data_IF_891979131676
#
_entry.id   IF_891979131676
#
_cell.length_a   1.000
_cell.length_b   1.000
_cell.length_c   1.000
_cell.angle_alpha   90.00
_cell.angle_beta   90.00
_cell.angle_gamma   90.00
#
_symmetry.space_group_name_H-M   'P 1'
#
loop_
_entity.id
_entity.type
_entity.pdbx_description
1 polymer ?
#
# COMPACT_ATOMS: atom_id res chain seq x y z
N UNK A 1 -2.32 -16.04 17.40
CA UNK A 1 -1.49 -15.60 18.39
C UNK A 1 -1.40 -13.52 17.64
N UNK A 2 -1.60 -12.58 18.36
CA UNK A 2 -1.85 -11.04 17.99
C UNK A 2 -0.71 -10.32 18.17
N UNK A 3 0.02 -9.79 17.54
CA UNK A 3 1.35 -8.94 17.72
C UNK A 3 0.71 -7.43 17.20
N UNK A 4 0.58 -6.62 18.62
CA UNK A 4 0.19 -5.31 18.63
C UNK A 4 1.19 -4.53 18.21
N UNK A 5 1.66 -3.58 17.46
CA UNK A 5 2.38 -3.36 16.58
C UNK A 5 2.49 -1.29 17.39
N UNK A 6 1.71 -0.70 18.26
CA UNK A 6 1.70 0.40 19.17
C UNK A 6 3.04 0.35 19.43
N UNK A 7 4.10 -0.56 20.38
CA UNK A 7 4.42 -0.12 21.28
C UNK A 7 6.17 -0.11 20.35
N UNK A 8 5.85 -0.34 18.87
CA UNK A 8 7.00 -0.48 18.15
C UNK A 8 7.42 0.67 17.50
N UNK A 9 5.89 1.92 17.63
CA UNK A 9 6.65 3.34 17.03
C UNK A 9 8.15 3.65 16.83
N UNK A 10 8.75 4.28 15.79
CA UNK A 10 9.59 4.49 15.38
C UNK A 10 8.81 6.63 15.05
N UNK A 11 9.86 6.99 15.55
CA UNK A 11 9.88 8.77 14.58
C UNK A 11 10.91 8.90 13.94
N UNK A 12 10.48 8.55 12.76
CA UNK A 12 11.34 8.60 11.13
C UNK A 12 11.16 10.07 10.50
N UNK A 13 9.97 10.64 10.89
CA UNK A 13 9.20 11.88 10.51
C UNK A 13 10.11 13.52 10.87
N UNK A 14 11.01 13.89 9.78
CA UNK A 14 10.86 15.11 10.59
C UNK A 14 10.80 15.94 11.35
N UNK A 15 10.96 17.18 11.98
CA UNK A 15 9.58 18.16 12.42
C UNK A 15 8.93 19.26 10.77
N UNK A 16 10.22 19.81 10.61
CA UNK A 16 9.06 20.51 9.38
C UNK A 16 8.14 19.56 8.54
N UNK A 17 8.27 18.52 8.14
CA UNK A 17 7.15 17.37 7.52
C UNK A 17 6.12 17.43 8.74
N UNK A 18 6.16 16.91 10.30
CA UNK A 18 5.44 16.93 10.97
C UNK A 18 4.80 18.08 10.98
N UNK A 19 4.87 19.51 11.05
CA UNK A 19 4.42 20.96 11.15
C UNK A 19 3.38 20.45 10.18
N UNK A 20 3.96 20.34 8.56
CA UNK A 20 2.84 20.22 7.64
C UNK A 20 1.76 19.85 7.97
N UNK A 21 2.27 17.93 8.01
CA UNK A 21 1.06 16.91 8.58
C UNK A 21 -0.11 17.95 9.54
N UNK A 22 0.75 18.72 10.51
CA UNK A 22 -0.28 19.06 11.70
C UNK A 22 -1.47 19.70 10.76
N UNK A 23 -1.07 20.68 9.95
CA UNK A 23 -2.19 21.09 9.56
C UNK A 23 -3.26 20.87 8.52
N UNK A 24 -3.33 19.06 8.86
CA UNK A 24 -4.55 18.74 8.06
C UNK A 24 -5.31 18.02 9.54
N UNK A 25 -6.40 18.16 9.57
CA UNK A 25 -7.00 17.29 11.07
C UNK A 25 -6.63 15.92 11.25
N UNK A 26 -7.12 15.28 9.89
CA UNK A 26 -6.91 13.85 9.65
C UNK A 26 -5.22 13.69 8.64
N UNK A 27 -4.53 12.76 8.82
CA UNK A 27 -4.21 12.07 8.41
C UNK A 27 -3.59 10.53 8.57
N UNK A 28 -3.35 9.81 7.33
CA UNK A 28 -3.49 7.93 7.46
C UNK A 28 -3.24 7.59 6.34
N UNK A 29 -3.12 5.98 6.07
CA UNK A 29 -2.52 5.25 5.37
C UNK A 29 -1.28 5.75 4.55
N UNK A 30 0.04 6.13 5.38
CA UNK A 30 1.18 6.22 5.06
C UNK A 30 1.71 5.13 4.41
N UNK A 31 2.54 5.30 3.17
CA UNK A 31 3.47 4.37 2.63
C UNK A 31 5.02 5.17 2.89
N UNK A 32 5.77 4.52 3.50
CA UNK A 32 7.23 4.77 3.38
C UNK A 32 8.21 3.92 3.36
N UNK A 33 9.40 4.84 2.71
CA UNK A 33 10.50 4.09 1.51
C UNK A 33 11.83 4.68 1.61
N UNK A 34 12.96 4.13 2.32
CA UNK A 34 14.24 4.92 1.87
C UNK A 34 15.25 4.06 0.98
N UNK A 35 15.39 5.42 -0.40
CA UNK A 35 16.09 4.84 -1.11
C UNK A 35 17.09 5.99 -1.58
N UNK A 36 18.43 5.86 -2.17
CA UNK A 36 19.41 6.42 -2.84
C UNK A 36 19.46 8.02 -1.62
N UNK A 37 19.40 7.66 -0.36
CA UNK A 37 19.82 8.73 0.15
C UNK A 37 18.43 9.50 0.46
N UNK A 38 17.36 9.39 -0.14
CA UNK A 38 15.84 10.11 0.03
C UNK A 38 15.08 9.60 0.55
N UNK A 39 14.18 10.32 1.33
CA UNK A 39 13.15 9.32 2.16
C UNK A 39 11.89 9.76 1.40
N UNK A 40 11.12 9.12 0.71
CA UNK A 40 9.62 9.04 0.23
C UNK A 40 8.46 8.58 1.22
N UNK A 41 7.54 9.49 1.62
CA UNK A 41 6.57 9.14 2.26
C UNK A 41 5.24 9.50 1.28
N UNK A 42 4.87 8.72 1.00
CA UNK A 42 3.39 8.81 0.45
C UNK A 42 2.11 8.83 1.41
N UNK A 43 0.83 9.47 1.60
CA UNK A 43 0.01 9.45 2.73
C UNK A 43 -1.54 10.34 1.90
N UNK A 44 -2.59 10.08 2.82
CA UNK A 44 -3.67 10.42 2.94
C UNK A 44 -3.73 11.72 3.79
N UNK A 45 -4.31 12.92 3.09
CA UNK A 45 -4.94 13.74 4.34
C UNK A 45 -6.02 14.42 3.68
N UNK A 46 -6.92 14.71 5.26
CA UNK A 46 -7.52 15.37 4.77
C UNK A 46 -7.97 16.80 4.85
N UNK A 47 -8.07 17.57 3.86
CA UNK A 47 -7.81 19.31 3.46
C UNK A 47 -9.46 19.59 4.02
N UNK A 48 -9.80 20.78 4.79
CA UNK A 48 -10.83 21.25 5.65
C UNK A 48 -11.26 22.00 3.92
N UNK A 49 -10.43 22.65 3.31
CA UNK A 49 -10.76 24.13 2.87
C UNK A 49 -11.27 23.04 1.42
N UNK A 50 -10.99 22.11 0.74
CA UNK A 50 -11.90 21.89 -0.21
C UNK A 50 -12.91 20.05 0.32
N UNK A 51 -12.77 20.34 1.52
CA UNK A 51 -13.82 18.87 2.63
C UNK A 51 -13.45 17.61 1.62
N UNK A 52 -12.53 17.92 0.83
CA UNK A 52 -11.79 15.78 0.55
C UNK A 52 -10.86 15.67 1.51
N UNK A 53 -10.24 14.17 0.42
CA UNK A 53 -9.33 13.47 0.91
C UNK A 53 -8.32 13.45 -0.16
N UNK A 54 -6.89 14.12 0.33
CA UNK A 54 -6.19 14.36 -0.68
C UNK A 54 -4.49 13.17 -0.70
N UNK A 55 -4.48 12.72 -1.79
CA UNK A 55 -2.74 12.11 -1.71
C UNK A 55 -1.75 12.79 -2.02
N UNK A 56 -0.94 12.97 -1.18
CA UNK A 56 0.44 13.50 -0.87
C UNK A 56 1.52 12.82 -0.97
N UNK A 57 2.72 13.05 -1.91
CA UNK A 57 4.14 12.34 -1.54
C UNK A 57 5.05 13.59 -0.93
N UNK A 58 5.71 13.43 -0.01
CA UNK A 58 6.55 14.00 0.60
C UNK A 58 8.03 13.34 0.12
N UNK A 59 8.90 13.94 0.32
CA UNK A 59 10.32 13.69 -0.45
C UNK A 59 11.74 14.63 0.68
N UNK A 60 12.66 13.88 0.97
CA UNK A 60 13.79 14.57 1.98
C UNK A 60 14.79 13.91 1.93
N UNK A 61 15.77 14.71 1.90
CA UNK A 61 17.28 13.91 1.93
C UNK A 61 17.40 14.01 3.78
N UNK A 62 18.81 14.11 4.18
CA UNK A 62 19.26 14.08 5.43
C UNK A 62 19.68 16.27 5.63
N UNK A 63 19.42 16.72 4.31
CA UNK A 63 20.10 18.49 4.27
C UNK A 63 18.78 19.17 4.72
N UNK A 64 17.71 18.54 4.61
CA UNK A 64 16.04 18.84 5.49
C UNK A 64 15.77 19.50 3.80
N UNK A 65 16.37 19.48 2.17
CA UNK A 65 15.48 19.30 1.05
C UNK A 65 14.42 18.80 0.87
N UNK A 66 13.42 19.22 1.40
CA UNK A 66 12.08 18.83 1.57
C UNK A 66 11.19 19.58 -0.50
N UNK A 67 10.82 18.66 -1.00
CA UNK A 67 9.89 18.70 -1.98
C UNK A 67 8.45 17.91 -1.56
N UNK A 68 7.35 18.28 -1.78
CA UNK A 68 5.68 17.94 -1.85
C UNK A 68 5.44 17.75 -3.34
N UNK A 69 4.63 16.78 -3.85
CA UNK A 69 3.51 16.97 -4.85
C UNK A 69 2.27 16.20 -4.57
N UNK A 70 1.52 16.95 -5.02
CA UNK A 70 0.39 17.07 -4.67
C UNK A 70 -0.23 15.15 -6.16
N UNK A 71 -0.25 14.24 -5.38
CA UNK A 71 -0.55 13.16 -6.24
C UNK A 71 -2.28 13.52 -6.93
N UNK A 72 -2.63 13.90 -5.85
CA UNK A 72 -4.51 14.24 -5.96
C UNK A 72 -4.48 14.97 -7.33
N UNK A 73 -3.87 16.40 -6.89
CA UNK A 73 -3.72 17.55 -8.39
C UNK A 73 -3.48 16.61 -9.78
N UNK A 74 -1.98 15.94 -9.58
CA UNK A 74 -1.18 15.44 -10.33
C UNK A 74 -2.22 14.74 -11.28
N UNK A 75 -2.55 13.28 -11.07
CA UNK A 75 -3.85 12.60 -11.54
C UNK A 75 -5.02 12.99 -12.17
N UNK A 76 -5.56 13.90 -11.22
CA UNK A 76 -6.51 14.76 -11.81
C UNK A 76 -6.17 15.69 -13.42
N UNK A 77 -5.13 16.16 -12.99
CA UNK A 77 -4.81 16.69 -14.38
C UNK A 77 -4.08 15.52 -15.71
N UNK A 78 -3.60 15.17 -15.06
CA UNK A 78 -3.52 13.41 -16.03
C UNK A 78 -4.00 12.89 -16.61
N UNK A 79 -4.78 12.46 -15.91
CA UNK A 79 -5.74 11.34 -15.80
C UNK A 79 -7.14 11.42 -15.98
N UNK A 80 -7.78 12.64 -15.51
CA UNK A 80 -9.28 13.06 -15.39
C UNK A 80 -9.15 12.02 -13.88
N UNK A 81 -8.61 12.27 -13.12
CA UNK A 81 -8.93 11.22 -11.91
C UNK A 81 -9.78 12.41 -10.77
N UNK A 82 -11.08 11.92 -10.16
CA UNK A 82 -11.44 12.26 -9.16
C UNK A 82 -10.48 12.35 -8.01
N UNK A 83 -10.20 10.89 -7.91
CA UNK A 83 -9.35 10.73 -6.55
C UNK A 83 -8.34 9.27 -6.71
N UNK A 84 -7.27 9.72 -5.87
CA UNK A 84 -6.40 8.75 -6.07
C UNK A 84 -6.47 8.38 -4.10
N UNK A 85 -6.48 7.37 -4.23
CA UNK A 85 -6.51 6.42 -3.16
C UNK A 85 -5.63 5.47 -2.98
N UNK A 86 -5.02 5.34 -1.26
CA UNK A 86 -3.85 4.88 -0.80
C UNK A 86 -2.88 4.45 -1.45
N UNK A 87 -2.27 5.42 -1.69
CA UNK A 87 -0.90 5.33 -2.25
C UNK A 87 0.49 4.59 -1.54
N UNK A 88 0.95 4.27 -2.53
CA UNK A 88 1.65 2.77 -1.78
C UNK A 88 2.67 3.09 -2.48
N UNK A 89 4.22 3.60 -1.74
CA UNK A 89 5.26 3.11 -2.47
C UNK A 89 6.31 1.86 -2.14
N UNK A 90 7.09 1.30 -3.03
CA UNK A 90 7.92 0.16 -3.22
C UNK A 90 9.32 0.43 -4.06
N UNK A 91 10.06 -0.57 -3.92
CA UNK A 91 11.09 -0.50 -4.67
C UNK A 91 10.71 -1.49 -5.67
N UNK A 92 11.37 -1.23 -7.30
CA UNK A 92 11.12 -2.31 -8.14
C UNK A 92 11.89 -1.49 -9.18
N UNK A 93 12.92 -3.02 -9.59
CA UNK A 93 14.11 -2.64 -10.61
C UNK A 93 15.14 -1.61 -10.30
N UNK A 94 15.44 -1.09 -9.09
CA UNK A 94 16.47 -0.37 -8.76
C UNK A 94 15.61 1.15 -9.17
N UNK A 95 14.32 1.31 -8.56
CA UNK A 95 13.40 2.06 -8.59
C UNK A 95 12.68 2.68 -8.09
N UNK A 96 12.20 3.54 -7.31
CA UNK A 96 11.38 4.16 -6.28
C UNK A 96 9.96 4.09 -7.56
N UNK A 97 8.96 3.32 -7.03
CA UNK A 97 7.70 3.37 -7.78
C UNK A 97 6.79 3.26 -6.82
N UNK A 98 5.52 4.06 -7.46
CA UNK A 98 4.36 4.35 -6.45
C UNK A 98 2.82 3.17 -7.48
N UNK A 99 1.96 2.52 -6.20
CA UNK A 99 0.61 2.27 -7.27
C UNK A 99 -0.52 3.09 -6.24
N UNK A 100 -1.67 3.18 -6.88
CA UNK A 100 -2.23 4.03 -6.12
C UNK A 100 -4.47 3.46 -6.84
N UNK A 101 -5.07 3.28 -5.83
CA UNK A 101 -6.26 2.92 -6.78
C UNK A 101 -7.01 4.31 -6.61
N UNK A 102 -8.27 4.47 -7.81
CA UNK A 102 -8.65 5.48 -7.85
C UNK A 102 -10.27 5.52 -6.89
N UNK A 103 -10.59 4.14 -6.19
CA UNK A 103 -12.29 4.30 -5.28
C UNK A 103 -12.97 3.43 -7.01
N UNK A 104 -14.08 3.14 -6.01
CA UNK A 104 -14.90 2.85 -7.22
C UNK A 104 -16.13 3.99 -6.91
N UNK A 105 -16.40 4.33 -7.33
CA UNK A 105 -17.76 5.80 -7.43
C UNK A 105 -18.94 5.17 -8.64
N UNK A 106 -20.28 5.48 -8.26
CA UNK A 106 -21.43 5.37 -9.19
C UNK A 106 -20.75 5.94 -10.53
N UNK A 107 -20.12 6.43 -11.00
CA UNK A 107 -19.74 6.78 -12.09
C UNK A 107 -18.71 6.50 -12.75
N UNK A 108 -18.19 5.66 -11.82
CA UNK A 108 -16.57 5.04 -12.86
C UNK A 108 -15.68 4.19 -12.15
N UNK A 109 -15.58 2.48 -12.74
CA UNK A 109 -14.57 2.08 -12.27
C UNK A 109 -13.48 2.27 -11.42
N UNK A 110 -13.08 2.00 -10.59
CA UNK A 110 -11.98 1.48 -9.81
C UNK A 110 -10.94 0.89 -10.82
N UNK A 111 -9.98 2.31 -11.14
CA UNK A 111 -8.48 2.68 -11.59
C UNK A 111 -7.76 2.06 -10.48
N UNK A 112 -6.57 1.51 -11.64
CA UNK A 112 -5.64 1.23 -10.59
C UNK A 112 -4.45 1.71 -11.51
N UNK A 113 -3.64 2.58 -10.67
CA UNK A 113 -1.98 3.52 -11.49
C UNK A 113 -0.79 2.92 -10.60
N UNK A 114 -0.13 2.74 -11.56
CA UNK A 114 1.38 2.24 -10.98
C UNK A 114 2.23 3.55 -12.05
N UNK A 115 3.29 3.95 -11.36
CA UNK A 115 3.74 4.93 -11.46
C UNK A 115 5.33 4.58 -11.11
N UNK A 116 6.39 5.79 -11.50
CA UNK A 116 7.63 5.88 -10.91
C UNK A 116 8.06 7.37 -10.91
N UNK A 117 8.93 7.36 -9.52
CA UNK A 117 9.22 8.60 -8.80
C UNK A 117 10.84 8.61 -9.52
N UNK A 118 11.47 9.58 -9.70
CA UNK A 118 12.91 9.84 -9.85
C UNK A 118 12.64 11.82 -9.31
N UNK A 119 13.37 11.63 -7.84
CA UNK A 119 13.64 12.63 -7.55
C UNK A 119 12.15 13.04 -7.24
N UNK A 120 11.69 14.24 -7.46
CA UNK A 120 9.99 14.87 -6.97
C UNK A 120 9.38 14.80 -8.24
N UNK A 121 10.13 13.89 -9.31
CA UNK A 121 8.84 14.02 -10.46
C UNK A 121 8.16 12.42 -10.97
N UNK A 122 7.11 12.71 -10.97
CA UNK A 122 6.19 11.65 -11.41
C UNK A 122 6.74 11.26 -13.49
N UNK A 123 8.00 10.48 -13.38
CA UNK A 123 8.48 10.38 -14.70
C UNK A 123 7.44 9.48 -16.02
N UNK A 124 7.13 8.33 -14.93
CA UNK A 124 6.57 7.43 -15.83
C UNK A 124 4.86 6.91 -15.22
N UNK A 125 3.58 6.46 -15.51
CA UNK A 125 2.30 6.17 -15.04
C UNK A 125 1.70 5.79 -16.26
N UNK A 126 1.03 4.85 -15.37
CA UNK A 126 0.12 3.59 -16.33
C UNK A 126 -0.91 3.25 -15.46
N UNK A 127 -2.28 3.39 -16.71
CA UNK A 127 -3.19 3.04 -16.11
C UNK A 127 -3.09 1.12 -16.44
N UNK A 128 -2.95 0.81 -14.88
CA UNK A 128 -3.05 -0.89 -14.80
C UNK A 128 -4.84 -1.57 -15.07
N UNK A 129 -4.56 -2.13 -16.49
CA UNK A 129 -5.29 -2.92 -16.89
C UNK A 129 -5.47 -4.58 -16.73
N UNK A 130 -6.63 -5.45 -16.44
CA UNK A 130 -6.78 -6.89 -17.01
C UNK A 130 -7.99 -6.77 -17.14
N UNK A 131 -8.42 -7.80 -18.24
CA UNK A 131 -9.75 -8.17 -18.80
C UNK A 131 -10.62 -8.78 -17.66
N UNK A 132 -10.04 -9.89 -17.23
CA UNK A 132 -10.43 -10.24 -15.91
C UNK A 132 -11.03 -9.63 -14.09
N UNK A 133 -10.63 -8.72 -14.18
CA UNK A 133 -10.78 -7.52 -13.14
C UNK A 133 -11.75 -7.91 -12.66
N UNK A 134 -12.19 -8.14 -11.44
CA UNK A 134 -13.09 -7.60 -10.14
C UNK A 134 -13.03 -6.13 -9.97
N UNK A 135 -14.25 -5.25 -10.19
CA UNK A 135 -14.27 -4.46 -10.60
C UNK A 135 -14.37 -3.58 -9.36
N UNK A 136 -14.51 -4.31 -7.85
CA UNK A 136 -14.10 -3.78 -7.20
C UNK A 136 -12.62 -4.28 -5.75
N UNK A 137 -11.82 -4.89 -6.51
CA UNK A 137 -10.39 -5.32 -6.47
C UNK A 137 -9.74 -3.73 -6.54
N UNK A 138 -8.74 -3.17 -5.09
CA UNK A 138 -8.18 -2.26 -5.15
C UNK A 138 -6.49 -2.32 -4.96
N UNK A 139 -6.41 -3.74 -4.95
CA UNK A 139 -4.45 -3.60 -4.69
C UNK A 139 -4.24 -5.16 -4.97
N UNK A 140 -3.48 -4.35 -5.78
CA UNK A 140 -2.34 -5.54 -6.84
C UNK A 140 -0.86 -5.44 -6.09
N UNK A 141 0.16 -6.07 -5.85
CA UNK A 141 1.12 -6.02 -5.53
C UNK A 141 2.44 -6.16 -6.58
N UNK A 142 2.48 -5.16 -7.04
CA UNK A 142 3.94 -5.25 -8.27
C UNK A 142 5.11 -5.66 -8.18
N UNK A 143 5.35 -6.23 -8.86
CA UNK A 143 7.28 -6.70 -8.61
C UNK A 143 8.24 -6.99 -9.81
N UNK A 144 9.30 -7.17 -9.76
CA UNK A 144 10.33 -7.25 -11.15
C UNK A 144 10.42 -8.86 -11.26
N UNK A 145 10.49 -9.76 -11.74
CA UNK A 145 10.89 -11.03 -12.03
C UNK A 145 10.91 -11.19 -13.32
N UNK A 146 12.56 -12.05 -13.77
CA UNK A 146 13.30 -12.16 -15.54
C UNK A 146 12.95 -11.37 -16.12
N UNK A 147 13.18 -10.14 -15.72
CA UNK A 147 13.39 -8.73 -16.52
C UNK A 147 11.88 -8.35 -16.83
N UNK A 148 10.90 -8.47 -16.09
CA UNK A 148 9.58 -8.36 -16.78
C UNK A 148 8.71 -7.38 -15.40
N UNK A 149 7.97 -7.21 -15.28
CA UNK A 149 6.80 -6.52 -14.33
C UNK A 149 5.67 -7.69 -14.55
N UNK A 150 5.42 -8.21 -12.65
CA UNK A 150 4.57 -9.11 -12.56
C UNK A 150 3.79 -8.32 -11.56
N UNK A 151 2.27 -8.99 -11.45
CA UNK A 151 1.48 -8.54 -10.01
C UNK A 151 0.82 -9.68 -9.43
N UNK A 152 1.29 -9.76 -8.01
CA UNK A 152 0.40 -10.49 -7.20
C UNK A 152 -0.75 -9.44 -6.90
N UNK A 153 -2.04 -10.14 -7.74
CA UNK A 153 -3.47 -9.98 -7.69
C UNK A 153 -4.17 -10.59 -6.83
N UNK A 154 -4.31 -11.89 -6.63
CA UNK A 154 -5.06 -11.98 -5.69
C UNK A 154 -5.00 -13.25 -4.58
N UNK A 155 -5.27 -13.51 -3.10
CA UNK A 155 -4.62 -14.09 -2.51
C UNK A 155 -5.83 -15.66 -2.18
N UNK A 156 -6.77 -15.52 -2.99
CA UNK A 156 -7.77 -16.62 -2.55
C UNK A 156 -8.48 -16.93 -3.96
N UNK A 157 -7.37 -18.75 -4.24
CA UNK A 157 -6.77 -18.46 -5.42
C UNK A 157 -5.75 -17.78 -6.00
N UNK A 158 -4.82 -18.29 -5.87
CA UNK A 158 -3.22 -17.44 -6.14
C UNK A 158 -3.43 -17.03 -7.29
N UNK A 159 -3.39 -16.25 -7.68
CA UNK A 159 -3.68 -15.30 -9.25
C UNK A 159 -2.35 -14.30 -9.31
N UNK A 160 -1.25 -14.34 -10.09
CA UNK A 160 -0.03 -13.82 -10.88
C UNK A 160 -0.52 -13.59 -12.14
N UNK A 161 -0.51 -12.31 -12.50
CA UNK A 161 -0.51 -11.44 -13.69
C UNK A 161 0.88 -10.93 -14.47
N UNK A 162 1.00 -10.83 -15.35
CA UNK A 162 2.39 -10.75 -16.12
C UNK A 162 1.58 -9.39 -16.97
N UNK A 163 2.51 -8.75 -17.39
CA UNK A 163 2.42 -7.04 -17.96
C UNK A 163 2.91 -7.72 -19.38
N UNK A 164 2.08 -7.64 -20.37
CA UNK A 164 1.76 -8.25 -21.57
C UNK A 164 2.34 -6.81 -22.88
N UNK A 165 1.84 -6.01 -22.51
CA UNK A 165 2.07 -4.43 -23.20
C UNK A 165 1.98 -3.26 -22.42
N UNK A 166 2.92 -2.21 -23.15
CA UNK A 166 2.54 -0.93 -22.20
C UNK A 166 2.93 -0.13 -23.21
N UNK A 167 2.00 0.77 -23.46
CA UNK A 167 1.66 2.11 -24.23
C UNK A 167 1.18 3.24 -23.48
N UNK A 168 2.23 3.80 -24.28
CA UNK A 168 2.09 5.52 -23.00
C UNK A 168 1.98 5.24 -21.82
N UNK A 169 0.63 5.32 -21.17
CA UNK A 169 -0.08 5.14 -20.24
C UNK A 169 -1.05 4.07 -19.52
N UNK A 170 -0.71 3.17 -20.39
CA UNK A 170 -1.62 2.31 -20.54
C UNK A 170 -0.81 0.94 -20.22
N UNK A 171 -0.78 -0.07 -18.94
CA UNK A 171 -0.15 -1.01 -19.50
C UNK A 171 -1.23 -2.39 -19.11
N UNK A 172 -1.21 -3.43 -19.94
CA UNK A 172 -1.98 -4.48 -20.06
C UNK A 172 -1.61 -5.81 -19.34
N UNK A 173 -2.19 -6.47 -18.46
CA UNK A 173 -1.82 -7.26 -17.97
C UNK A 173 -2.39 -8.40 -18.18
N UNK A 174 -2.35 -9.66 -18.10
CA UNK A 174 -2.94 -11.12 -17.95
C UNK A 174 -2.27 -12.22 -17.65
N UNK A 175 -3.64 -12.98 -17.32
CA UNK A 175 -3.34 -14.50 -16.29
C UNK A 175 -1.81 -15.05 -16.61
N UNK A 176 -1.05 -15.16 -15.50
CA UNK A 176 0.54 -16.01 -15.96
C UNK A 176 0.41 -17.18 -15.13
N UNK A 177 -0.21 -16.85 -14.39
CA UNK A 177 -0.26 -17.98 -13.35
C UNK A 177 -1.72 -17.99 -12.48
N UNK A 178 -2.49 -19.23 -12.13
CA UNK A 178 -3.64 -19.13 -11.51
C UNK A 178 -3.45 -20.80 -10.54
N UNK A 179 -3.86 -20.43 -9.03
CA UNK A 179 -3.74 -22.08 -8.07
C UNK A 179 -4.99 -21.46 -7.22
N UNK A 180 -6.26 -21.87 -7.87
CA UNK A 180 -7.41 -22.04 -6.70
C UNK A 180 -7.15 -22.84 -5.57
N UNK A 181 -5.97 -23.98 -5.83
CA UNK A 181 -6.09 -24.84 -4.39
C UNK A 181 -5.22 -23.81 -3.30
N UNK A 182 -4.49 -22.75 -3.69
CA UNK A 182 -4.14 -22.09 -2.87
C UNK A 182 -5.11 -20.65 -2.29
N UNK A 183 -5.68 -21.38 -1.70
CA UNK A 183 -6.51 -20.22 -0.74
C UNK A 183 -6.24 -19.66 0.70
N UNK A 184 -6.22 -17.99 0.72
CA UNK A 184 -6.06 -17.96 2.15
C UNK A 184 -7.67 -17.73 2.48
N UNK A 185 -8.99 -17.36 2.04
CA UNK A 185 -9.90 -17.20 2.22
C UNK A 185 -10.36 -15.97 2.32
N UNK A 186 -10.46 -14.87 3.09
CA UNK A 186 -10.96 -13.54 3.18
C UNK A 186 -9.85 -12.41 3.32
N UNK A 187 -8.77 -12.43 2.40
CA UNK A 187 -7.81 -12.04 2.35
C UNK A 187 -7.26 -10.89 1.47
N UNK A 188 -7.38 -9.78 1.24
CA UNK A 188 -6.69 -9.10 0.23
C UNK A 188 -5.21 -8.62 0.42
N UNK A 189 -4.56 -7.96 -0.46
CA UNK A 189 -3.46 -7.65 -0.34
C UNK A 189 -3.68 -6.52 0.15
N UNK A 190 -2.26 -6.20 1.30
CA UNK A 190 -2.40 -4.65 2.12
C UNK A 190 -1.12 -3.87 1.54
N UNK A 191 -0.11 -4.46 2.07
CA UNK A 191 1.05 -3.41 1.58
C UNK A 191 1.58 -4.28 -0.10
N UNK A 192 2.52 -3.54 -0.56
CA UNK A 192 3.56 -3.77 -1.43
C UNK A 192 4.24 -5.01 -1.41
N UNK A 193 4.89 -5.70 -2.48
CA UNK A 193 6.00 -6.55 -1.90
C UNK A 193 7.27 -5.69 -1.84
N UNK A 194 7.82 -6.26 -0.37
CA UNK A 194 8.81 -5.86 -0.31
C UNK A 194 10.38 -7.32 -0.42
N UNK A 195 11.20 -6.66 -1.40
CA UNK A 195 12.21 -8.10 -1.46
C UNK A 195 13.37 -8.57 -0.07
N UNK A 196 13.49 -9.58 0.59
CA UNK A 196 14.06 -9.82 1.09
C UNK A 196 14.95 -11.44 0.86
N UNK A 197 16.18 -11.91 0.87
CA UNK A 197 16.95 -12.47 0.31
C UNK A 197 16.14 -13.92 -0.55
N UNK A 198 15.84 -12.93 -2.07
CA UNK A 198 15.25 -13.41 -3.09
C UNK A 198 13.96 -13.59 -2.55
N UNK A 199 13.14 -13.43 -2.06
CA UNK A 199 12.11 -14.17 -1.40
C UNK A 199 11.28 -12.41 -1.29
N UNK A 200 9.86 -12.49 -1.41
CA UNK A 200 9.04 -11.12 -0.67
C UNK A 200 8.30 -10.81 0.14
N UNK A 201 8.45 -10.14 1.02
CA UNK A 201 7.62 -10.20 2.40
C UNK A 201 6.39 -8.92 2.27
N UNK A 202 5.30 -9.05 2.79
CA UNK A 202 4.17 -8.28 1.96
C UNK A 202 2.98 -8.62 3.67
N UNK A 203 2.39 -8.17 3.87
CA UNK A 203 1.23 -7.75 4.90
C UNK A 203 -0.26 -7.87 4.34
N UNK A 204 -1.10 -8.81 4.19
CA UNK A 204 -2.35 -9.30 3.53
C UNK A 204 -3.35 -8.56 4.53
N UNK A 205 -4.44 -7.91 4.37
CA UNK A 205 -5.53 -7.46 5.42
C UNK A 205 -6.16 -8.81 5.07
N UNK A 206 -6.95 -9.31 6.25
CA UNK A 206 -8.26 -9.99 6.67
C UNK A 206 -9.23 -9.65 6.83
N UNK A 207 -10.37 -9.36 5.81
CA UNK A 207 -11.08 -8.94 6.13
C UNK A 207 -12.51 -9.71 6.89
N UNK A 208 -12.98 -9.33 8.23
CA UNK A 208 -13.73 -9.68 8.45
C UNK A 208 -15.07 -9.23 8.69
N UNK A 209 -16.03 -9.52 8.31
CA UNK A 209 -17.83 -8.66 8.16
C UNK A 209 -18.74 -9.53 8.78
N UNK A 210 -19.48 -8.62 9.30
CA UNK A 210 -20.39 -8.90 10.45
C UNK A 210 -21.89 -7.76 10.11
N UNK A 211 -22.70 -8.65 10.15
CA UNK A 211 -24.02 -7.20 9.56
C UNK A 211 -23.48 -6.40 8.76
N UNK A 212 -22.73 -6.24 7.68
CA UNK A 212 -22.47 -5.51 6.81
C UNK A 212 -21.29 -4.00 7.39
N UNK A 213 -20.76 -4.33 8.53
CA UNK A 213 -19.90 -3.76 9.13
C UNK A 213 -18.19 -4.79 9.21
N UNK A 214 -17.28 -4.16 9.10
CA UNK A 214 -16.16 -4.72 8.43
C UNK A 214 -14.81 -4.38 9.22
N UNK A 215 -13.79 -5.18 9.72
CA UNK A 215 -13.46 -5.62 10.61
C UNK A 215 -11.80 -5.88 9.66
N UNK A 216 -10.48 -4.87 10.06
CA UNK A 216 -9.08 -5.56 8.83
C UNK A 216 -8.48 -5.27 9.62
N UNK A 217 -8.02 -6.66 9.93
CA UNK A 217 -6.37 -7.23 10.33
C UNK A 217 -4.99 -7.61 9.56
N UNK A 218 -3.88 -7.58 10.34
CA UNK A 218 -3.03 -7.88 9.17
C UNK A 218 -2.12 -9.36 9.46
N UNK A 219 -2.30 -9.77 8.04
CA UNK A 219 -1.48 -10.99 8.22
C UNK A 219 -0.29 -11.18 7.28
N UNK A 220 1.26 -11.69 8.00
CA UNK A 220 2.16 -11.56 7.49
C UNK A 220 2.60 -12.68 6.46
N UNK A 221 2.39 -12.39 5.57
CA UNK A 221 3.14 -13.56 4.03
C UNK A 221 4.24 -13.71 3.50
N UNK A 222 4.91 -14.92 3.08
CA UNK A 222 6.17 -14.42 2.57
C UNK A 222 5.67 -15.67 1.10
N UNK A 223 6.15 -14.54 0.02
CA UNK A 223 5.87 -15.18 -1.20
C UNK A 223 7.07 -15.61 -1.86
N UNK A 224 7.37 -16.51 -2.82
CA UNK A 224 8.12 -17.14 -3.28
C UNK A 224 8.21 -17.08 -5.30
N UNK A 225 8.66 -16.25 -5.67
CA UNK A 225 8.44 -15.75 -7.22
C UNK A 225 9.61 -16.87 -7.81
N UNK A 226 8.59 -17.80 -8.60
CA UNK A 226 8.49 -18.86 -9.60
C UNK A 226 8.10 -19.16 -10.65
N UNK A 227 8.56 -20.19 -11.49
CA UNK A 227 7.26 -20.91 -12.70
C UNK A 227 6.21 -21.47 -11.85
N UNK A 228 6.45 -21.84 -10.21
CA UNK A 228 5.74 -22.28 -9.78
C UNK A 228 5.73 -22.05 -8.68
N UNK A 229 5.05 -20.56 -8.29
CA UNK A 229 5.06 -19.63 -6.74
C UNK A 229 4.50 -20.50 -5.87
N UNK A 230 5.37 -20.05 -4.95
CA UNK A 230 4.96 -20.16 -3.54
C UNK A 230 4.08 -19.28 -2.69
N UNK A 231 3.62 -19.42 -1.46
CA UNK A 231 2.89 -18.77 -1.08
C UNK A 231 2.15 -19.11 0.37
N UNK A 232 2.81 -18.72 1.40
CA UNK A 232 3.00 -19.18 3.01
C UNK A 232 2.52 -17.72 3.72
N UNK A 233 1.87 -18.04 4.70
CA UNK A 233 1.42 -17.38 5.63
C UNK A 233 2.04 -17.49 6.99
N UNK A 234 2.51 -16.51 8.15
CA UNK A 234 2.90 -16.59 9.51
C UNK A 234 1.40 -16.78 10.30
N UNK A 235 1.64 -17.57 11.60
CA UNK A 235 0.46 -18.29 12.26
C UNK A 235 -0.25 -16.58 13.07
N UNK A 236 0.65 -15.62 13.16
CA UNK A 236 0.44 -14.07 13.46
C UNK A 236 -0.38 -13.59 12.66
N UNK A 237 -1.19 -12.73 13.41
CA UNK A 237 -1.77 -11.77 13.34
C UNK A 237 -1.70 -10.47 13.73
N UNK A 238 -1.27 -9.35 13.21
CA UNK A 238 -0.86 -8.57 13.36
C UNK A 238 -1.87 -6.98 13.35
N UNK A 239 -1.92 -5.89 14.62
CA UNK A 239 -3.00 -5.17 14.77
C UNK A 239 -1.94 -3.46 14.99
N UNK A 240 -3.17 -2.14 14.90
CA UNK A 240 -2.17 -1.24 15.76
C UNK A 240 -2.10 -1.40 17.27
N UNK A 241 -3.16 -1.86 17.59
CA UNK A 241 -3.28 -2.73 19.35
C UNK A 241 -4.65 -3.11 19.72
N UNK A 242 -4.88 -3.47 20.73
CA UNK A 242 -6.06 -3.69 20.97
C UNK A 242 -7.41 -2.76 21.24
N UNK A 243 -7.42 -1.75 22.11
CA UNK A 243 -7.78 -0.51 21.54
C UNK A 243 -8.05 0.12 20.53
N UNK A 244 -7.41 0.33 19.36
CA UNK A 244 -8.08 0.17 18.38
C UNK A 244 -9.22 -0.69 17.18
N UNK A 245 -9.17 -1.78 18.01
CA UNK A 245 -10.49 -3.04 17.27
C UNK A 245 -11.73 -2.50 17.72
N UNK A 246 -11.48 -1.21 18.43
CA UNK A 246 -13.03 -0.92 19.23
C UNK A 246 -13.20 0.80 17.90
N UNK A 247 -12.14 0.68 17.15
CA UNK A 247 -12.73 1.55 16.43
C UNK A 247 -12.22 3.22 16.48
N UNK A 248 -13.21 4.31 15.65
CA UNK A 248 -12.90 5.43 16.41
C UNK A 248 -13.67 6.15 16.49
N UNK A 249 -13.54 7.30 17.12
CA UNK A 249 -14.96 8.39 17.04
C UNK A 249 -15.65 9.02 15.72
N UNK A 250 -14.24 9.59 15.10
CA UNK A 250 -14.47 9.55 13.77
C UNK A 250 -14.43 8.73 12.49
N UNK A 251 -15.31 8.67 11.61
CA UNK A 251 -15.43 7.71 10.22
C UNK A 251 -15.70 8.21 9.20
N UNK A 252 -14.54 8.16 8.20
CA UNK A 252 -14.62 8.46 6.74
C UNK A 252 -15.94 7.22 6.29
N UNK A 253 -15.56 6.24 6.29
CA UNK A 253 -16.03 5.14 5.89
C UNK A 253 -17.24 4.31 6.87
N UNK A 254 -18.30 4.99 6.80
CA UNK A 254 -19.20 4.40 8.32
C UNK A 254 -19.71 2.97 8.24
N UNK A 255 -19.09 1.59 7.22
CA UNK A 255 -18.67 0.50 7.10
C UNK A 255 -17.87 -0.08 8.15
N UNK A 256 -17.10 0.70 8.52
CA UNK A 256 -15.95 0.64 9.25
C UNK A 256 -15.92 0.14 10.91
N UNK A 257 -16.29 -0.80 11.31
CA UNK A 257 -15.54 -1.04 12.81
C UNK A 257 -14.28 -0.55 13.10
N UNK A 258 -13.29 -1.39 12.66
CA UNK A 258 -11.85 -0.87 13.01
C UNK A 258 -10.73 -1.27 11.52
N UNK A 259 -10.05 -0.56 11.67
CA UNK A 259 -8.80 -1.12 10.42
C UNK A 259 -7.23 -0.73 11.15
N UNK A 260 -6.58 -1.68 10.97
CA UNK A 260 -4.89 -1.46 10.71
C UNK A 260 -4.59 -1.87 9.19
N UNK A 261 -4.95 -0.44 8.69
CA UNK A 261 -4.33 -0.56 7.30
C UNK A 261 -3.37 -0.27 6.74
N UNK A 262 -2.53 -1.32 6.33
CA UNK A 262 -1.16 -1.83 6.15
C UNK A 262 -0.77 -1.19 4.55
N UNK A 263 0.13 0.19 4.62
CA UNK A 263 0.26 0.78 3.33
C UNK A 263 1.44 0.59 3.11
N UNK A 264 2.28 0.53 3.68
CA UNK A 264 3.94 0.57 3.27
C UNK A 264 4.63 -0.75 4.16
N UNK A 265 6.05 -1.09 3.41
CA UNK A 265 6.24 -1.86 3.84
C UNK A 265 8.07 -1.50 3.42
N UNK A 266 8.56 -1.89 3.97
CA UNK A 266 10.37 -1.24 3.44
C UNK A 266 10.90 -2.03 4.60
N UNK A 267 12.11 -3.11 3.32
CA UNK A 267 12.94 -3.97 4.61
C UNK A 267 14.44 -3.09 4.35
N UNK A 268 15.36 -3.42 5.83
CA UNK A 268 16.76 -2.81 5.62
C UNK A 268 17.14 -3.29 6.27
N UNK A 269 18.10 -4.74 5.76
CA UNK A 269 19.24 -5.43 6.36
C UNK A 269 18.31 -6.78 7.10
N UNK A 270 18.37 -6.87 8.39
CA UNK A 270 17.23 -7.42 9.28
C UNK A 270 15.96 -7.45 9.71
N UNK A 271 15.93 -5.68 9.69
CA UNK A 271 14.98 -4.53 10.03
C UNK A 271 13.41 -4.21 9.16
N UNK A 272 12.43 -4.43 9.59
CA UNK A 272 11.16 -3.83 8.82
C UNK A 272 10.91 -2.75 9.69
N UNK A 273 10.71 -1.78 8.82
CA UNK A 273 9.82 -0.67 8.77
C UNK A 273 8.54 -0.89 8.24
N UNK A 274 6.95 -0.95 8.58
CA UNK A 274 5.73 -1.26 8.81
C UNK A 274 5.01 0.33 8.64
N UNK A 275 3.97 0.51 7.86
CA UNK A 275 3.29 1.67 7.49
C UNK A 275 2.33 1.90 7.34
N UNK A 276 1.41 2.01 8.27
CA UNK A 276 -0.21 1.59 8.59
C UNK A 276 -1.12 2.87 8.81
N UNK A 277 -2.16 2.83 8.32
CA UNK A 277 -3.24 3.77 8.69
C UNK A 277 -4.22 2.93 10.12
N UNK A 278 -4.34 3.90 11.06
CA UNK A 278 -5.59 3.32 12.29
C UNK A 278 -6.81 3.93 12.03
N UNK A 279 -7.86 2.83 11.83
CA UNK A 279 -9.49 3.57 11.34
C UNK A 279 -9.61 4.63 10.20
N UNK A 280 -8.98 4.80 9.41
CA UNK A 280 -8.89 5.95 8.44
C UNK A 280 -8.76 7.03 9.14
N UNK A 281 -8.26 7.66 10.47
CA UNK A 281 -8.45 8.50 10.98
C UNK A 281 -6.61 9.13 11.73
N UNK A 282 -6.35 8.13 11.71
CA UNK A 282 -4.74 8.47 11.84
C UNK A 282 -3.67 7.44 11.38
N UNK A 283 -2.14 7.51 11.82
CA UNK A 283 -1.36 6.61 11.12
C UNK A 283 -0.67 6.50 12.25
N UNK A 284 0.30 5.13 12.19
CA UNK A 284 1.77 5.14 12.74
C UNK A 284 2.81 4.44 11.44
N UNK A 285 3.90 4.40 11.91
CA UNK A 285 5.28 4.07 11.61
C UNK A 285 5.84 3.00 12.33
N UNK A 286 6.58 1.91 12.19
CA UNK A 286 6.85 1.35 13.40
C UNK A 286 8.28 0.55 12.51
N UNK A 287 9.14 0.24 13.32
CA UNK A 287 10.16 -0.99 13.20
C UNK A 287 10.64 -1.84 13.96
N UNK A 288 10.46 -2.99 13.23
CA UNK A 288 10.89 -4.40 14.28
C UNK A 288 11.91 -5.26 13.28
N UNK A 289 12.56 -6.16 14.04
CA UNK A 289 13.26 -7.20 13.46
C UNK A 289 12.54 -7.88 12.88
N UNK A 290 12.50 -8.33 11.43
CA UNK A 290 11.84 -9.58 10.31
C UNK A 290 11.11 -10.53 11.19
N UNK A 291 12.09 -10.84 12.08
CA UNK A 291 11.79 -12.17 12.81
C UNK A 291 10.61 -12.52 13.96
N UNK A 292 10.26 -10.77 14.03
CA UNK A 292 9.13 -10.75 15.22
C UNK A 292 7.92 -10.72 14.59
N UNK A 293 7.62 -10.89 13.37
CA UNK A 293 6.59 -10.69 12.20
C UNK A 293 6.56 -11.50 11.41
N UNK A 294 7.48 -12.25 11.03
CA UNK A 294 7.66 -13.38 9.58
C UNK A 294 8.03 -14.69 10.35
N UNK A 295 8.05 -15.13 11.31
CA UNK A 295 8.31 -16.33 12.18
C UNK A 295 6.76 -16.52 12.83
#
# INVERSE_FOLDING_TARGET
MVLSLKRHAVDLIPLNIKEILKGYKYVFNPSYIFYNDLNYLAVRVYDDTSKSILAKLVIWNSDVNLTEVDLSQFFKEKLALDKVADPKLFIMNNAVWCTFNSGHTDKEDNKLVLFKIEGSNVKEYYSCNYKDRNQVEKNWAFYFYENEIFALYSLNGLVILKATSIDKHKMVFENHFNNTNINFGAYTIGTPLALYNGNYLFIGHRKITRKGKRLYLGKPFLFKPSNNPELTSSKKYVIHSLKSLFGAKHKFNRFLISCTYFSGIYISKNKVIVSYGVNDVSWKIVKLNISKIWR
#
